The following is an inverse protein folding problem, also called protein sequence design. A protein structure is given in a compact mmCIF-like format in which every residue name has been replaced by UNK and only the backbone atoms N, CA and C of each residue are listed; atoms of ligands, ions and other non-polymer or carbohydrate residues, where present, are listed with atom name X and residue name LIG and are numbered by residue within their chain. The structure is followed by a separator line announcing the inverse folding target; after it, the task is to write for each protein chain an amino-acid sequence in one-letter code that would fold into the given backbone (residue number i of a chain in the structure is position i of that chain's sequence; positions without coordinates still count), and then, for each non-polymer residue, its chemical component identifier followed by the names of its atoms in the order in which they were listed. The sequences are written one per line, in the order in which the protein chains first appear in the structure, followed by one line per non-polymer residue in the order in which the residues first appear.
data_IF_612046751700
#
_entry.id   IF_612046751700
#
_cell.length_a   1.000
_cell.length_b   1.000
_cell.length_c   1.000
_cell.angle_alpha   90.00
_cell.angle_beta   90.00
_cell.angle_gamma   90.00
#
_symmetry.space_group_name_H-M   'P 1'
#
loop_
_entity.id
_entity.type
_entity.pdbx_description
1 polymer ?
#
# COMPACT_ATOMS: atom_id res chain seq x y z
N UNK A 1 -2.32 -25.58 -10.65
CA UNK A 1 -2.91 -26.13 -9.72
C UNK A 1 -2.68 -25.38 -8.87
N UNK A 2 -3.51 -24.73 -7.87
CA UNK A 2 -3.67 -23.67 -7.12
C UNK A 2 -2.75 -23.52 -6.07
N UNK A 3 -2.30 -22.30 -5.34
CA UNK A 3 -1.57 -21.98 -4.19
C UNK A 3 -2.07 -22.68 -2.97
N UNK A 4 -1.50 -23.60 -2.15
CA UNK A 4 -2.29 -24.05 -1.10
C UNK A 4 -1.76 -23.03 0.33
N UNK A 5 -2.80 -22.41 0.56
CA UNK A 5 -2.36 -21.23 1.31
C UNK A 5 -3.02 -21.41 2.51
N UNK A 6 -2.21 -20.94 3.92
CA UNK A 6 -2.78 -20.65 5.23
C UNK A 6 -3.09 -18.92 5.61
N UNK A 7 -3.97 -18.40 6.10
CA UNK A 7 -4.41 -17.39 6.58
C UNK A 7 -4.51 -16.95 8.20
N UNK A 8 -3.91 -16.24 8.77
CA UNK A 8 -3.73 -15.88 9.61
C UNK A 8 -4.15 -14.61 9.92
N UNK A 9 -5.14 -13.87 10.85
CA UNK A 9 -5.63 -13.09 11.17
C UNK A 9 -5.66 -12.43 12.15
N UNK A 10 -4.70 -11.28 13.10
CA UNK A 10 -4.89 -11.02 14.35
C UNK A 10 -6.33 -9.73 13.54
N UNK A 11 -7.00 -10.29 14.05
CA UNK A 11 -8.76 -9.41 13.76
C UNK A 11 -8.45 -8.06 14.71
N UNK A 12 -7.79 -8.24 16.02
CA UNK A 12 -7.82 -6.50 16.78
C UNK A 12 -7.14 -5.55 15.79
N UNK A 13 -6.27 -6.15 15.69
CA UNK A 13 -4.72 -5.74 15.21
C UNK A 13 -5.36 -4.74 13.55
N UNK A 14 -5.98 -6.07 12.77
CA UNK A 14 -6.33 -5.27 11.42
C UNK A 14 -7.69 -4.39 11.54
N UNK A 15 -8.54 -5.07 12.25
CA UNK A 15 -9.67 -4.49 12.76
C UNK A 15 -9.41 -2.89 13.11
N UNK A 16 -8.90 -2.53 14.33
CA UNK A 16 -8.29 -1.47 14.90
C UNK A 16 -7.25 -0.32 13.95
N UNK A 17 -7.06 -0.86 12.94
CA UNK A 17 -5.96 0.04 12.30
C UNK A 17 -7.24 0.45 11.16
N UNK A 18 -7.39 -0.53 10.32
CA UNK A 18 -8.90 -0.21 9.60
C UNK A 18 -9.57 0.84 9.90
N UNK A 19 -10.36 1.18 11.64
CA UNK A 19 -11.25 1.15 12.08
C UNK A 19 -10.88 2.67 12.07
N UNK A 20 -9.20 3.04 11.77
CA UNK A 20 -8.90 4.29 12.34
C UNK A 20 -8.73 4.73 11.03
N UNK A 21 -8.82 4.26 10.04
CA UNK A 21 -8.72 4.62 8.63
C UNK A 21 -9.86 5.37 8.01
N UNK A 22 -11.22 4.52 8.24
CA UNK A 22 -12.52 4.77 7.53
C UNK A 22 -13.25 3.33 8.71
N UNK A 23 -13.56 3.82 9.40
CA UNK A 23 -15.09 2.83 10.13
C UNK A 23 -16.08 2.24 9.79
N UNK A 24 -16.51 2.80 8.16
CA UNK A 24 -17.14 1.99 7.40
C UNK A 24 -16.79 0.58 6.87
N UNK A 25 -15.69 1.24 6.51
CA UNK A 25 -14.59 0.26 5.81
C UNK A 25 -14.26 -1.08 6.37
N UNK A 26 -13.88 -0.72 8.21
CA UNK A 26 -13.46 -1.53 9.18
C UNK A 26 -14.73 -2.75 9.08
N UNK A 27 -15.87 -2.07 9.22
CA UNK A 27 -17.27 -2.73 9.42
C UNK A 27 -17.50 -3.57 8.75
N UNK A 28 -17.50 -2.78 7.38
CA UNK A 28 -17.82 -3.74 6.27
C UNK A 28 -16.58 -5.12 5.65
N UNK A 29 -15.32 -4.82 6.52
CA UNK A 29 -14.23 -5.41 6.40
C UNK A 29 -14.69 -7.04 7.22
N UNK A 30 -15.12 -6.57 8.17
CA UNK A 30 -15.80 -7.59 9.29
C UNK A 30 -17.38 -8.12 9.05
N UNK A 31 -17.95 -7.44 8.35
CA UNK A 31 -19.47 -8.29 8.17
C UNK A 31 -19.35 -8.85 6.77
N UNK A 32 -18.66 -9.01 6.02
CA UNK A 32 -18.52 -9.90 4.90
C UNK A 32 -16.76 -10.33 4.53
N UNK A 33 -16.71 -11.17 5.36
CA UNK A 33 -14.91 -11.30 5.23
C UNK A 33 -14.90 -12.29 3.91
N UNK A 34 -16.16 -13.03 3.28
CA UNK A 34 -16.17 -14.11 2.04
C UNK A 34 -15.80 -12.74 0.81
N UNK A 35 -16.03 -11.66 0.66
CA UNK A 35 -15.57 -10.59 0.10
C UNK A 35 -15.02 -10.41 -0.17
N UNK A 36 -13.61 -10.31 0.35
CA UNK A 36 -12.16 -9.50 0.34
C UNK A 36 -11.49 -10.93 0.07
N UNK A 37 -11.75 -12.34 1.11
CA UNK A 37 -11.19 -13.51 0.86
C UNK A 37 -11.13 -13.59 -0.35
N UNK A 38 -12.37 -13.95 -1.06
CA UNK A 38 -12.61 -13.94 -2.66
C UNK A 38 -11.81 -13.19 -3.72
N UNK A 39 -11.18 -11.91 -3.36
CA UNK A 39 -10.64 -11.22 -3.79
C UNK A 39 -9.05 -11.82 -4.01
N UNK A 40 -8.78 -11.63 -2.42
CA UNK A 40 -7.68 -12.34 -1.84
C UNK A 40 -6.80 -13.70 -2.44
N UNK A 41 -8.41 -14.09 -3.56
CA UNK A 41 -7.82 -15.75 -3.88
C UNK A 41 -6.73 -15.61 -5.11
N UNK A 42 -6.36 -14.27 -5.85
CA UNK A 42 -5.88 -13.97 -7.16
C UNK A 42 -5.12 -12.27 -7.23
N UNK A 43 -5.22 -11.93 -5.64
CA UNK A 43 -4.62 -10.72 -5.56
C UNK A 43 -2.52 -11.51 -5.13
N UNK A 44 -1.64 -10.71 -6.30
CA UNK A 44 -0.53 -11.03 -6.00
C UNK A 44 -0.04 -12.43 -6.42
N UNK A 45 -1.26 -13.42 -7.31
CA UNK A 45 -0.30 -14.85 -7.16
C UNK A 45 -0.12 -14.84 -8.23
N UNK A 46 1.51 -15.46 -8.41
CA UNK A 46 1.88 -15.92 -9.98
C UNK A 46 1.60 -17.26 -10.80
N UNK A 47 1.51 -18.31 -9.74
CA UNK A 47 1.64 -19.63 -9.54
C UNK A 47 -0.13 -20.14 -9.68
N UNK A 48 -0.98 -19.31 -9.75
CA UNK A 48 -2.55 -19.56 -9.98
C UNK A 48 -2.84 -19.08 -8.74
N UNK A 49 -4.61 -19.35 -8.79
CA UNK A 49 -5.54 -18.87 -7.23
C UNK A 49 -4.95 -19.44 -5.86
N UNK A 50 -5.30 -18.83 -4.99
CA UNK A 50 -4.70 -19.54 -3.69
C UNK A 50 -6.00 -20.22 -3.62
N UNK A 51 -5.23 -21.68 -2.57
CA UNK A 51 -6.77 -22.32 -2.06
C UNK A 51 -6.73 -22.29 -0.65
N UNK A 52 -7.10 -22.04 0.06
CA UNK A 52 -7.40 -21.84 1.31
C UNK A 52 -7.39 -23.22 2.01
N UNK A 53 -6.46 -23.71 2.42
CA UNK A 53 -7.06 -24.74 3.03
C UNK A 53 -6.55 -24.56 4.67
N UNK A 54 -6.03 -23.53 5.34
CA UNK A 54 -7.01 -23.06 6.93
C UNK A 54 -6.80 -21.15 6.76
N UNK A 55 -8.07 -21.41 7.70
CA UNK A 55 -8.17 -20.09 7.74
C UNK A 55 -8.55 -19.17 9.24
N UNK A 56 -7.58 -18.91 9.54
CA UNK A 56 -7.86 -18.74 11.41
C UNK A 56 -7.87 -16.87 11.67
N UNK A 57 -8.79 -16.97 12.51
CA UNK A 57 -8.97 -15.56 12.91
C UNK A 57 -9.08 -15.29 14.86
N UNK A 58 -8.30 -14.50 14.79
CA UNK A 58 -8.01 -14.72 16.21
C UNK A 58 -8.28 -13.12 16.74
N UNK A 59 -9.18 -13.06 17.80
CA UNK A 59 -10.44 -12.19 18.25
C UNK A 59 -10.45 -11.83 19.70
N UNK A 60 -9.95 -10.70 20.42
CA UNK A 60 -10.66 -10.45 21.43
C UNK A 60 -11.86 -10.79 22.37
N UNK A 61 -12.34 -11.63 22.35
CA UNK A 61 -13.71 -11.42 22.79
C UNK A 61 -14.45 -10.52 23.76
N UNK A 62 -13.50 -9.93 24.39
CA UNK A 62 -14.38 -8.59 25.38
C UNK A 62 -13.46 -7.15 24.43
N UNK A 63 -12.82 -7.17 23.44
CA UNK A 63 -12.25 -6.28 22.47
C UNK A 63 -13.45 -5.61 22.24
N UNK A 64 -13.01 -4.06 21.52
CA UNK A 64 -13.88 -3.35 21.23
C UNK A 64 -13.20 -1.75 20.88
N UNK A 65 -14.28 -1.25 19.60
CA UNK A 65 -14.00 0.40 19.67
C UNK A 65 -15.44 1.16 19.55
N UNK A 66 -15.26 2.37 20.05
CA UNK A 66 -16.04 3.27 20.04
C UNK A 66 -16.70 3.97 18.53
N UNK A 67 -18.15 3.70 18.38
CA UNK A 67 -18.74 3.51 17.27
C UNK A 67 -19.68 4.45 17.59
N UNK A 68 -19.98 5.81 16.51
CA UNK A 68 -20.46 6.57 16.75
C UNK A 68 -21.91 6.55 15.49
N UNK A 69 -23.32 6.05 16.37
CA UNK A 69 -24.24 5.19 15.55
C UNK A 69 -24.92 6.22 14.66
N UNK A 70 -26.41 5.85 13.94
CA UNK A 70 -26.86 6.95 13.02
C UNK A 70 -27.68 8.01 13.61
N UNK A 71 -27.79 8.07 15.27
CA UNK A 71 -28.23 8.98 16.37
C UNK A 71 -27.11 9.62 16.30
N UNK A 72 -26.17 9.49 16.13
CA UNK A 72 -25.10 10.55 16.68
C UNK A 72 -24.26 10.09 18.00
N UNK A 73 -24.93 9.29 19.02
CA UNK A 73 -24.26 8.71 19.87
C UNK A 73 -23.05 7.76 20.09
N UNK A 74 -22.23 8.01 20.80
CA UNK A 74 -20.91 7.08 20.72
C UNK A 74 -21.31 5.82 21.96
N UNK A 75 -21.52 4.49 21.19
CA UNK A 75 -21.58 3.14 21.20
C UNK A 75 -20.19 2.13 21.74
N UNK A 76 -20.26 1.67 22.24
CA UNK A 76 -19.28 0.54 22.29
C UNK A 76 -19.58 -0.81 21.59
N UNK A 77 -18.64 -0.99 20.18
CA UNK A 77 -18.82 -1.96 18.98
C UNK A 77 -17.70 -2.93 19.77
N UNK A 78 -18.83 -3.96 19.89
CA UNK A 78 -17.76 -5.45 20.75
C UNK A 78 -17.42 -6.02 19.41
N UNK A 79 -16.10 -6.84 19.38
CA UNK A 79 -15.63 -7.66 18.18
C UNK A 79 -16.20 -9.04 18.29
N UNK A 80 -16.45 -9.49 19.32
CA UNK A 80 -17.35 -10.91 19.27
C UNK A 80 -18.79 -10.61 18.53
N UNK A 81 -19.30 -9.23 18.03
CA UNK A 81 -20.47 -9.12 17.44
C UNK A 81 -20.49 -9.96 16.14
N UNK A 82 -18.93 -9.80 15.20
CA UNK A 82 -18.23 -10.32 14.20
C UNK A 82 -18.39 -11.68 13.60
N UNK A 83 -18.25 -12.37 15.11
CA UNK A 83 -17.28 -13.84 14.76
C UNK A 83 -18.58 -14.56 14.21
N UNK A 84 -20.04 -14.48 14.04
CA UNK A 84 -20.65 -15.10 12.81
C UNK A 84 -20.36 -15.06 11.70
N UNK A 85 -20.13 -14.44 11.44
CA UNK A 85 -19.71 -13.48 9.73
C UNK A 85 -18.29 -14.24 9.68
N UNK A 86 -17.23 -14.16 10.42
CA UNK A 86 -15.91 -15.26 10.20
C UNK A 86 -16.36 -16.64 9.81
N UNK A 87 -17.53 -17.09 11.18
CA UNK A 87 -17.52 -18.39 11.16
C UNK A 87 -18.45 -19.04 9.55
N UNK A 88 -19.43 -18.51 9.23
CA UNK A 88 -19.84 -18.09 7.66
C UNK A 88 -18.97 -18.15 6.81
N UNK A 89 -18.02 -17.69 6.64
CA UNK A 89 -16.88 -17.58 5.89
C UNK A 89 -15.95 -18.70 5.99
N UNK A 90 -16.01 -19.68 6.90
CA UNK A 90 -15.45 -20.43 6.65
C UNK A 90 -13.59 -20.21 7.88
N UNK A 91 -14.11 -19.29 8.40
CA UNK A 91 -12.94 -19.44 9.68
C UNK A 91 -12.87 -20.07 10.41
N UNK A 92 -11.81 -20.22 11.53
CA UNK A 92 -12.15 -21.07 12.59
C UNK A 92 -11.80 -19.48 13.93
N UNK A 93 -12.73 -19.23 13.84
CA UNK A 93 -12.32 -18.07 15.14
C UNK A 93 -12.03 -18.21 16.70
N UNK A 94 -10.42 -18.39 17.16
CA UNK A 94 -9.98 -18.49 17.96
C UNK A 94 -10.06 -17.41 19.28
N UNK A 95 -10.43 -17.37 20.63
CA UNK A 95 -10.62 -16.67 21.35
C UNK A 95 -9.15 -16.37 22.18
N UNK A 96 -9.14 -14.78 22.14
CA UNK A 96 -7.34 -14.64 22.41
C UNK A 96 -7.99 -13.30 23.87
N UNK A 97 -8.54 -13.37 25.01
CA UNK A 97 -8.68 -12.87 25.71
C UNK A 97 -7.19 -12.21 26.37
N UNK A 98 -7.35 -10.87 26.90
CA UNK A 98 -6.41 -10.17 27.69
C UNK A 98 -5.71 -10.63 28.72
N UNK A 99 -4.65 -11.60 28.75
CA UNK A 99 -4.97 -11.91 30.24
C UNK A 99 -3.78 -11.10 31.28
N UNK A 100 -3.22 -9.96 30.69
CA UNK A 100 -2.83 -8.85 31.16
C UNK A 100 -2.41 -7.27 30.09
N UNK A 101 -2.25 -6.57 30.83
CA UNK A 101 -2.61 -4.91 29.78
C UNK A 101 -1.46 -5.08 28.35
N UNK A 102 -0.73 -6.19 28.40
CA UNK A 102 0.34 -6.04 27.21
C UNK A 102 -0.59 -6.69 26.05
N UNK A 103 -0.39 -6.42 24.92
CA UNK A 103 -1.19 -6.94 23.52
C UNK A 103 -0.88 -8.23 22.65
N UNK A 104 -0.06 -8.81 23.72
CA UNK A 104 0.82 -10.30 22.58
C UNK A 104 0.37 -11.51 22.73
N UNK A 105 -0.98 -11.63 23.37
CA UNK A 105 -1.76 -13.19 23.24
C UNK A 105 -1.87 -13.46 21.97
N UNK A 106 -2.69 -12.83 21.39
CA UNK A 106 -3.18 -12.82 19.53
C UNK A 106 -1.31 -13.69 19.21
N UNK A 107 -0.39 -12.92 19.35
CA UNK A 107 0.97 -12.94 18.77
C UNK A 107 1.93 -13.95 18.51
N UNK A 108 1.50 -14.45 19.94
CA UNK A 108 2.26 -15.62 20.13
C UNK A 108 1.42 -16.94 19.87
N UNK A 109 0.07 -16.51 20.16
CA UNK A 109 -0.83 -18.18 19.31
C UNK A 109 -1.03 -18.09 18.04
N UNK A 110 -0.35 -17.27 17.22
CA UNK A 110 -0.67 -16.67 15.39
C UNK A 110 0.81 -17.70 15.31
N UNK A 111 2.15 -17.49 16.02
CA UNK A 111 3.33 -17.46 15.49
C UNK A 111 3.48 -19.87 15.87
N UNK A 112 2.43 -19.82 17.27
CA UNK A 112 2.29 -21.04 17.62
C UNK A 112 1.66 -22.18 16.56
N UNK A 113 0.73 -21.03 16.25
CA UNK A 113 -0.02 -22.30 15.17
C UNK A 113 0.46 -22.42 13.42
N UNK A 114 1.11 -21.22 13.17
CA UNK A 114 1.86 -21.30 12.20
C UNK A 114 2.87 -21.67 12.09
N UNK A 115 3.95 -22.09 13.44
CA UNK A 115 5.19 -23.32 13.14
C UNK A 115 4.37 -24.39 13.27
N UNK A 116 3.65 -24.75 14.10
CA UNK A 116 2.68 -26.00 13.95
C UNK A 116 1.94 -26.82 12.53
N UNK A 117 1.89 -25.52 11.89
CA UNK A 117 1.07 -25.69 10.38
C UNK A 117 2.40 -26.01 9.37
N UNK A 118 3.69 -25.29 9.46
CA UNK A 118 4.25 -25.77 8.79
C UNK A 118 5.04 -27.21 9.35
N UNK A 119 5.16 -27.43 10.26
CA UNK A 119 5.51 -28.60 10.63
C UNK A 119 4.41 -30.00 10.57
N UNK A 120 3.18 -29.92 9.69
CA UNK A 120 2.65 -30.79 9.66
C UNK A 120 2.92 -31.77 8.13
N UNK A 121 2.23 -32.74 7.91
CA UNK A 121 2.13 -33.63 6.77
C UNK A 121 1.25 -32.36 5.90
N UNK A 122 0.43 -31.66 6.19
CA UNK A 122 -0.34 -30.80 4.84
C UNK A 122 1.80 -29.74 4.30
N UNK A 123 1.43 -30.06 3.31
CA UNK A 123 2.47 -28.82 2.87
C UNK A 123 1.70 -27.37 2.81
N UNK A 124 1.80 -26.19 3.42
CA UNK A 124 0.87 -25.31 2.65
C UNK A 124 2.47 -24.63 1.77
N UNK A 125 2.14 -24.03 0.56
CA UNK A 125 2.64 -23.30 -0.15
C UNK A 125 3.18 -21.49 -0.18
N UNK A 126 2.60 -21.18 0.87
CA UNK A 126 2.19 -19.85 1.29
C UNK A 126 0.89 -19.51 2.70
N UNK A 127 2.20 -18.64 3.39
CA UNK A 127 1.69 -18.15 4.70
C UNK A 127 0.82 -16.66 4.71
N UNK A 128 -0.47 -16.38 4.27
CA UNK A 128 -0.94 -15.05 4.70
C UNK A 128 -1.06 -14.91 5.85
N UNK A 129 -0.18 -13.89 6.84
CA UNK A 129 -0.22 -12.80 7.77
C UNK A 129 -0.73 -11.55 8.07
N UNK A 130 -1.70 -11.37 8.57
CA UNK A 130 -2.71 -10.50 8.13
C UNK A 130 -2.75 -9.72 10.07
N UNK A 131 -1.57 -9.39 10.07
CA UNK A 131 -1.07 -8.61 11.10
C UNK A 131 0.04 -7.02 11.22
N UNK A 132 0.00 -6.08 11.91
CA UNK A 132 0.97 -4.98 11.22
C UNK A 132 1.84 -5.23 12.73
N UNK A 133 2.02 -6.09 13.14
CA UNK A 133 3.39 -6.18 14.53
C UNK A 133 4.28 -7.25 13.80
N UNK A 134 5.36 -5.96 14.01
CA UNK A 134 7.10 -6.52 13.19
C UNK A 134 7.55 -7.43 14.03
N UNK A 135 6.95 -7.75 15.60
CA UNK A 135 7.54 -8.94 16.69
C UNK A 135 7.72 -10.15 15.81
N UNK A 136 6.77 -10.21 14.81
CA UNK A 136 6.73 -11.51 13.95
C UNK A 136 7.87 -11.43 12.82
N UNK A 137 8.99 -10.71 12.66
CA UNK A 137 9.34 -10.80 11.83
C UNK A 137 10.71 -12.24 11.93
N UNK A 138 10.91 -12.92 13.01
CA UNK A 138 11.17 -14.52 13.82
C UNK A 138 10.40 -15.52 13.11
N UNK A 139 9.12 -15.28 12.88
CA UNK A 139 7.94 -16.37 12.60
C UNK A 139 8.34 -16.12 10.72
N UNK A 140 8.62 -15.15 9.89
CA UNK A 140 8.88 -15.12 8.63
C UNK A 140 9.74 -15.84 8.34
N UNK A 141 11.19 -15.24 9.00
CA UNK A 141 12.45 -15.51 8.57
C UNK A 141 11.99 -17.27 8.79
N UNK A 142 11.60 -18.11 9.76
CA UNK A 142 11.72 -19.48 9.41
C UNK A 142 11.05 -20.18 8.44
N UNK A 143 9.69 -19.24 7.77
CA UNK A 143 8.48 -19.54 7.13
C UNK A 143 9.56 -19.85 5.45
N UNK A 144 10.10 -18.48 5.32
CA UNK A 144 11.22 -18.27 4.16
C UNK A 144 12.43 -19.50 4.09
N UNK A 145 13.21 -19.45 5.27
CA UNK A 145 14.47 -21.11 5.63
C UNK A 145 13.63 -22.11 5.55
N UNK A 146 12.42 -22.72 5.33
CA UNK A 146 11.63 -23.79 5.15
C UNK A 146 11.42 -23.43 3.46
N UNK A 147 11.35 -22.94 2.69
CA UNK A 147 11.08 -22.60 1.56
C UNK A 147 9.43 -22.36 1.68
N UNK A 148 9.10 -21.18 2.21
CA UNK A 148 7.61 -21.11 1.99
C UNK A 148 7.18 -19.31 2.01
N UNK A 149 6.13 -19.43 1.03
CA UNK A 149 5.70 -17.72 0.58
C UNK A 149 5.10 -17.20 1.44
N UNK A 150 4.95 -15.73 1.82
CA UNK A 150 4.96 -14.67 2.80
C UNK A 150 4.12 -13.42 1.92
N UNK A 151 2.68 -13.42 2.40
CA UNK A 151 2.49 -12.39 2.21
C UNK A 151 1.85 -11.41 3.64
N UNK A 152 2.20 -10.04 4.22
CA UNK A 152 1.94 -9.45 4.69
C UNK A 152 0.74 -8.85 4.47
N UNK A 153 -0.06 -8.82 5.55
CA UNK A 153 -1.46 -7.75 4.99
C UNK A 153 -1.32 -6.85 6.20
N UNK A 154 -1.16 -5.82 6.05
CA UNK A 154 -1.10 -4.91 7.37
C UNK A 154 -2.06 -3.38 6.95
N UNK A 155 -2.70 -3.14 8.14
CA UNK A 155 -3.82 -2.36 8.14
C UNK A 155 -3.02 -0.52 8.38
N UNK A 156 -1.53 -0.53 9.03
CA UNK A 156 -0.65 0.11 9.02
C UNK A 156 0.75 0.62 8.28
N UNK A 157 1.43 1.21 8.15
CA UNK A 157 2.87 0.99 8.19
C UNK A 157 3.86 0.09 8.51
N UNK A 158 3.88 -0.86 8.04
CA UNK A 158 4.51 -1.88 8.30
C UNK A 158 6.28 -1.68 8.50
N UNK A 159 6.85 -2.03 9.57
CA UNK A 159 8.39 -1.41 9.51
C UNK A 159 8.70 -2.50 8.57
N UNK A 160 10.05 -1.48 7.63
CA UNK A 160 10.84 -2.47 6.71
C UNK A 160 11.78 -3.61 6.89
N UNK A 161 11.95 -3.71 8.03
CA UNK A 161 12.44 -5.14 8.37
C UNK A 161 11.49 -5.79 8.19
N UNK A 162 10.35 -5.82 8.41
CA UNK A 162 9.23 -6.21 8.47
C UNK A 162 8.89 -7.25 7.14
N UNK A 163 8.58 -5.39 6.02
CA UNK A 163 7.95 -5.87 4.59
C UNK A 163 9.10 -6.58 3.81
N UNK A 164 10.48 -5.68 4.08
CA UNK A 164 11.53 -6.79 3.08
C UNK A 164 11.77 -8.14 3.43
N UNK A 165 11.65 -8.71 4.54
CA UNK A 165 11.53 -10.25 4.56
C UNK A 165 10.30 -11.12 3.94
N UNK A 166 9.11 -10.57 3.73
CA UNK A 166 7.65 -10.81 3.05
C UNK A 166 8.35 -10.85 1.46
N UNK A 167 7.48 -12.17 1.38
CA UNK A 167 7.78 -11.71 -0.67
C UNK A 167 6.64 -11.12 -1.21
N UNK A 168 5.70 -10.97 -0.55
CA UNK A 168 4.14 -9.84 -0.52
C UNK A 168 3.81 -9.26 0.64
N UNK A 169 3.67 -7.94 0.09
CA UNK A 169 2.73 -6.53 1.19
C UNK A 169 1.67 -6.23 0.67
N UNK A 170 0.35 -6.15 1.48
CA UNK A 170 -0.59 -5.66 1.41
C UNK A 170 -0.64 -4.75 2.14
N UNK A 171 -0.72 -3.29 1.85
CA UNK A 171 -0.36 -2.28 2.76
C UNK A 171 -2.23 -1.86 3.07
N UNK A 172 -1.88 -1.16 3.65
CA UNK A 172 -3.00 -0.01 4.51
C UNK A 172 -3.97 0.23 2.89
N UNK A 173 -3.89 1.04 1.97
CA UNK A 173 -4.41 1.53 1.22
C UNK A 173 -4.89 0.11 0.51
N UNK A 174 -4.29 -0.77 -0.42
CA UNK A 174 -4.35 -1.71 -1.15
C UNK A 174 -5.65 -2.44 -0.18
N UNK A 175 -5.38 -2.91 1.47
CA UNK A 175 -6.48 -3.57 2.69
C UNK A 175 -7.81 -2.32 1.84
N UNK A 176 -7.95 -0.86 2.39
CA UNK A 176 -8.84 -0.80 1.97
C UNK A 176 -9.88 -0.91 0.48
N UNK A 177 -8.78 -0.59 -0.83
CA UNK A 177 -9.29 -0.94 -1.98
C UNK A 177 -10.00 -2.23 -2.15
N UNK A 178 -9.02 -3.35 -1.37
CA UNK A 178 -9.85 -5.05 -1.14
C UNK A 178 -10.54 -5.19 -0.63
N UNK A 179 -11.04 -4.23 0.47
CA UNK A 179 -12.57 -4.46 1.23
C UNK A 179 -13.27 -3.57 0.42
N UNK A 180 -13.62 -2.42 -0.11
CA UNK A 180 -14.10 -1.93 -1.31
C UNK A 180 -14.80 -2.36 -2.62
N UNK A 181 -13.68 -3.41 -2.81
CA UNK A 181 -13.78 -3.89 -4.28
C UNK A 181 -13.58 -3.22 -5.30
N UNK A 182 -12.32 -2.33 -4.69
CA UNK A 182 -11.67 -1.40 -5.88
C UNK A 182 -10.57 -2.35 -6.48
N UNK A 183 -9.89 -2.02 -7.55
CA UNK A 183 -8.70 -2.65 -8.28
C UNK A 183 -7.29 -2.43 -7.32
N UNK A 184 -6.57 -3.67 -6.96
CA UNK A 184 -5.39 -3.60 -5.72
C UNK A 184 -4.44 -3.41 -6.87
N UNK A 185 -3.76 -2.24 -6.76
CA UNK A 185 -2.69 -2.34 -7.72
C UNK A 185 -1.21 -2.76 -7.00
N UNK A 186 -0.04 -3.81 -6.99
CA UNK A 186 0.45 -3.92 -5.73
C UNK A 186 1.99 -3.25 -6.15
N UNK A 187 1.54 -2.27 -6.99
CA UNK A 187 3.22 -1.98 -7.34
C UNK A 187 2.95 0.00 -7.02
N UNK A 188 2.14 0.55 -6.58
CA UNK A 188 1.47 2.27 -6.14
C UNK A 188 3.23 2.58 -5.51
N UNK A 189 3.91 1.98 -4.95
CA UNK A 189 5.10 2.03 -4.35
C UNK A 189 6.14 2.71 -4.77
N UNK A 190 6.05 1.85 -6.01
CA UNK A 190 7.40 2.25 -6.65
C UNK A 190 7.44 3.56 -8.53
N UNK A 191 7.06 4.83 -7.35
CA UNK A 191 7.49 5.65 -8.39
C UNK A 191 8.72 6.95 -8.05
N UNK A 192 9.86 5.97 -7.42
CA UNK A 192 10.68 6.54 -7.48
C UNK A 192 11.72 5.98 -7.78
N UNK A 193 12.62 6.68 -8.64
CA UNK A 193 13.46 5.92 -9.64
C UNK A 193 13.91 4.20 -10.40
N UNK A 194 13.42 4.15 -11.29
CA UNK A 194 13.80 3.01 -11.56
C UNK A 194 14.36 2.18 -11.48
N UNK A 195 14.23 1.17 -10.46
CA UNK A 195 15.94 0.25 -9.99
C UNK A 195 15.64 -0.84 -11.09
N UNK A 196 17.07 -0.99 -11.63
CA UNK A 196 17.07 -1.50 -12.86
C UNK A 196 17.78 -3.22 -12.73
N UNK A 197 17.20 -3.27 -11.84
CA UNK A 197 17.27 -5.64 -11.41
C UNK A 197 16.25 -5.90 -12.15
N UNK A 198 16.95 -6.63 -13.39
CA UNK A 198 16.37 -7.23 -13.98
C UNK A 198 16.47 -8.88 -13.05
N UNK A 199 15.14 -9.42 -12.68
CA UNK A 199 14.88 -11.04 -12.24
C UNK A 199 14.86 -11.91 -13.10
N UNK A 200 15.48 -12.30 -13.26
CA UNK A 200 15.45 -13.62 -14.53
C UNK A 200 14.04 -14.63 -13.67
N UNK A 201 13.23 -14.48 -14.72
CA UNK A 201 11.73 -14.95 -14.72
C UNK A 201 11.99 -16.02 -15.45
N UNK A 202 11.86 -17.56 -15.39
CA UNK A 202 11.87 -19.12 -15.89
C UNK A 202 10.51 -18.50 -17.00
N UNK A 203 10.35 -18.63 -18.39
CA UNK A 203 9.74 -18.76 -18.85
C UNK A 203 9.33 -19.85 -19.80
N UNK A 204 9.52 -20.69 -19.10
CA UNK A 204 8.78 -22.64 -19.57
C UNK A 204 7.67 -22.98 -19.64
N UNK A 205 6.61 -22.14 -19.32
CA UNK A 205 6.02 -23.00 -19.34
C UNK A 205 4.72 -23.19 -20.83
N UNK A 206 4.38 -23.69 -20.99
CA UNK A 206 3.74 -23.99 -22.67
C UNK A 206 2.77 -22.73 -23.40
N UNK A 207 2.04 -22.15 -22.57
CA UNK A 207 1.04 -21.59 -22.95
C UNK A 207 1.40 -20.12 -22.81
N UNK A 208 2.29 -19.78 -22.18
CA UNK A 208 3.25 -18.29 -21.64
C UNK A 208 4.42 -17.82 -23.36
N UNK A 209 4.69 -18.87 -23.47
CA UNK A 209 5.69 -19.31 -25.23
C UNK A 209 5.16 -18.41 -25.94
N UNK A 210 3.60 -18.49 -26.18
CA UNK A 210 3.27 -18.62 -27.63
C UNK A 210 2.81 -16.75 -27.20
N UNK A 211 2.20 -16.73 -26.25
CA UNK A 211 1.66 -15.36 -26.07
C UNK A 211 2.83 -13.91 -25.63
N UNK A 212 3.75 -14.71 -25.16
CA UNK A 212 5.13 -13.68 -25.02
C UNK A 212 5.70 -13.42 -26.16
N UNK A 213 5.87 -14.71 -27.34
CA UNK A 213 6.55 -14.20 -28.98
C UNK A 213 5.19 -13.31 -29.88
N UNK A 214 4.17 -13.97 -29.54
CA UNK A 214 3.39 -12.85 -29.96
C UNK A 214 3.54 -11.06 -29.54
N UNK A 215 3.71 -11.41 -27.96
CA UNK A 215 4.22 -9.80 -27.53
C UNK A 215 5.22 -9.27 -28.00
N UNK A 216 6.41 -9.87 -27.97
CA UNK A 216 7.85 -9.84 -29.00
C UNK A 216 7.76 -9.29 -30.15
N UNK A 217 6.94 -10.08 -31.03
CA UNK A 217 6.75 -9.77 -32.19
C UNK A 217 5.91 -8.64 -32.45
N UNK A 218 4.91 -7.79 -31.41
CA UNK A 218 4.44 -6.80 -31.75
C UNK A 218 4.99 -5.70 -31.53
N UNK A 219 5.72 -5.95 -30.10
CA UNK A 219 6.57 -4.99 -29.57
C UNK A 219 7.67 -4.50 -30.70
N UNK A 220 8.36 -5.29 -31.04
CA UNK A 220 9.68 -5.63 -31.82
C UNK A 220 9.37 -4.52 -32.86
N UNK A 221 8.14 -5.40 -33.35
CA UNK A 221 7.32 -4.41 -35.09
C UNK A 221 7.24 -3.02 -34.51
N UNK A 222 6.57 -2.85 -33.68
CA UNK A 222 6.63 -1.46 -33.26
C UNK A 222 7.45 -0.22 -33.15
N UNK A 223 8.60 -0.81 -32.27
CA UNK A 223 9.81 -0.43 -31.72
C UNK A 223 10.90 -0.13 -33.11
N UNK A 224 10.79 -1.41 -34.07
CA UNK A 224 11.47 -0.82 -35.00
C UNK A 224 11.01 0.14 -36.11
N UNK A 225 9.36 0.19 -36.49
CA UNK A 225 8.50 0.83 -37.19
C UNK A 225 8.72 2.48 -36.68
N UNK A 226 8.70 2.67 -35.49
CA UNK A 226 8.67 4.08 -35.08
C UNK A 226 9.78 4.73 -35.59
N UNK A 227 9.27 6.08 -35.74
CA UNK A 227 9.56 7.69 -36.27
C UNK A 227 9.88 8.41 -35.13
N UNK A 228 8.79 7.90 -34.38
CA UNK A 228 9.06 9.05 -33.11
C UNK A 228 8.56 8.21 -31.74
N UNK A 229 8.97 8.82 -30.70
CA UNK A 229 9.05 7.71 -29.39
C UNK A 229 7.62 7.26 -28.97
N UNK A 230 8.00 6.19 -28.55
CA UNK A 230 6.18 5.39 -28.46
C UNK A 230 5.53 5.69 -27.35
N UNK A 231 4.49 6.10 -27.11
CA UNK A 231 3.94 6.05 -25.60
C UNK A 231 3.68 4.76 -25.02
N UNK A 232 3.88 4.65 -23.84
CA UNK A 232 4.07 3.53 -22.96
C UNK A 232 2.48 3.27 -22.59
N UNK A 233 1.74 3.52 -22.17
CA UNK A 233 0.49 4.01 -22.09
C UNK A 233 -0.68 3.33 -22.66
N UNK A 234 -0.09 3.99 -23.95
CA UNK A 234 -0.72 4.04 -25.54
C UNK A 234 -0.80 2.47 -25.85
N UNK A 235 0.54 2.45 -25.89
CA UNK A 235 1.13 0.88 -26.31
C UNK A 235 0.80 -0.44 -25.78
N UNK A 236 0.92 -0.13 -23.89
CA UNK A 236 0.27 -1.40 -22.75
C UNK A 236 -1.29 -1.35 -23.36
N UNK A 237 -1.94 -0.46 -23.86
CA UNK A 237 -3.56 -0.41 -23.75
C UNK A 237 -3.81 -0.81 -24.93
N UNK A 238 -3.06 -1.03 -26.33
CA UNK A 238 -3.34 -1.49 -27.71
C UNK A 238 -2.66 -3.12 -26.98
N UNK A 239 -1.36 -3.37 -26.62
CA UNK A 239 -1.49 -5.05 -26.43
C UNK A 239 -2.29 -5.93 -25.60
N UNK A 240 -3.04 -5.01 -24.46
CA UNK A 240 -3.81 -5.42 -23.61
C UNK A 240 -5.20 -6.10 -24.37
N UNK A 241 -5.51 -4.47 -25.88
CA UNK A 241 -6.95 -5.26 -26.41
C UNK A 241 -6.37 -6.07 -27.92
N UNK A 242 -5.38 -6.23 -27.97
CA UNK A 242 -4.88 -7.37 -29.27
C UNK A 242 -4.80 -8.77 -28.65
N UNK A 243 -3.88 -9.02 -27.45
CA UNK A 243 -3.06 -10.56 -26.65
C UNK A 243 -4.40 -10.57 -25.92
N UNK A 244 -5.11 -10.20 -25.41
CA UNK A 244 -6.72 -10.06 -24.82
C UNK A 244 -6.07 -10.54 -22.97
N UNK A 245 -7.12 -11.71 -22.19
CA UNK A 245 -7.18 -11.72 -20.94
C UNK A 245 -5.58 -12.09 -20.81
N UNK A 246 -4.70 -12.87 -21.60
CA UNK A 246 -3.84 -13.53 -21.10
C UNK A 246 -2.48 -12.52 -20.48
N UNK A 247 -3.03 -11.21 -21.19
CA UNK A 247 -1.82 -10.32 -20.64
C UNK A 247 -1.65 -9.85 -19.04
N UNK A 248 -3.11 -9.36 -19.10
CA UNK A 248 -3.92 -9.45 -18.19
C UNK A 248 -3.89 -10.75 -16.59
N UNK A 249 -4.07 -11.72 -17.38
CA UNK A 249 -3.72 -12.59 -16.23
C UNK A 249 -2.83 -13.38 -15.55
N UNK A 250 -1.53 -13.00 -16.38
CA UNK A 250 -0.20 -13.37 -16.16
C UNK A 250 0.55 -12.17 -16.01
N UNK A 251 0.08 -10.77 -15.51
CA UNK A 251 0.76 -9.78 -14.98
C UNK A 251 1.83 -9.51 -15.96
N UNK A 252 1.91 -9.32 -17.24
CA UNK A 252 2.49 -9.27 -17.91
C UNK A 252 3.51 -10.36 -18.44
N UNK A 253 3.26 -11.84 -18.37
CA UNK A 253 4.56 -12.94 -18.65
C UNK A 253 4.90 -13.00 -17.43
N UNK A 254 4.58 -12.75 -16.24
CA UNK A 254 5.36 -12.97 -15.19
C UNK A 254 6.52 -11.52 -14.90
N UNK A 255 6.52 -10.74 -15.60
CA UNK A 255 7.87 -9.77 -15.43
C UNK A 255 7.16 -8.63 -14.64
N UNK A 256 5.54 -8.89 -13.77
CA UNK A 256 4.83 -7.85 -12.99
C UNK A 256 4.42 -6.53 -13.49
N UNK A 257 5.21 -5.99 -14.38
CA UNK A 257 4.83 -4.69 -15.62
C UNK A 257 5.20 -4.80 -16.93
N UNK A 258 4.52 -3.52 -17.74
CA UNK A 258 4.81 -3.59 -19.23
C UNK A 258 6.23 -3.44 -18.92
N UNK A 259 6.62 -2.15 -18.32
CA UNK A 259 7.85 -1.32 -18.69
C UNK A 259 8.99 -2.65 -18.58
N UNK A 260 9.06 -3.51 -17.34
CA UNK A 260 9.90 -4.58 -16.93
C UNK A 260 9.64 -5.76 -18.22
N UNK A 261 8.78 -6.23 -18.68
CA UNK A 261 7.90 -7.10 -20.00
C UNK A 261 9.15 -6.40 -21.17
N UNK A 262 8.77 -5.05 -21.32
CA UNK A 262 9.88 -4.40 -22.81
C UNK A 262 11.13 -4.43 -22.06
N UNK A 263 11.51 -4.21 -20.94
CA UNK A 263 13.00 -4.24 -20.82
C UNK A 263 13.68 -5.76 -21.10
N UNK A 264 12.46 -6.57 -20.81
CA UNK A 264 13.43 -7.99 -21.06
C UNK A 264 13.46 -8.10 -22.56
N UNK A 265 13.08 -7.41 -23.66
CA UNK A 265 13.59 -7.76 -24.78
C UNK A 265 14.91 -7.29 -25.29
N UNK A 266 15.27 -6.68 -24.45
CA UNK A 266 16.96 -6.30 -24.41
C UNK A 266 16.87 -5.89 -26.23
N UNK A 267 16.28 -4.60 -26.45
CA UNK A 267 16.18 -4.05 -27.37
C UNK A 267 17.39 -3.10 -27.64
N UNK A 268 18.24 -3.30 -28.91
CA UNK A 268 19.40 -2.01 -29.09
C UNK A 268 19.35 -0.93 -28.50
N UNK A 269 19.97 -0.21 -28.11
CA UNK A 269 19.81 1.89 -27.86
C UNK A 269 18.37 1.80 -27.05
N UNK A 270 17.80 1.06 -26.68
CA UNK A 270 16.22 1.08 -25.98
C UNK A 270 16.72 2.28 -24.56
N UNK A 271 15.85 3.13 -24.53
CA UNK A 271 15.58 4.08 -23.68
C UNK A 271 13.96 4.54 -23.13
N UNK A 272 13.79 4.11 -22.54
CA UNK A 272 12.81 4.54 -21.38
C UNK A 272 12.51 5.50 -20.36
N UNK A 273 11.36 6.11 -20.57
CA UNK A 273 10.75 7.02 -19.50
C UNK A 273 9.19 6.77 -18.58
N UNK A 274 8.85 7.47 -17.85
CA UNK A 274 7.53 7.11 -17.03
C UNK A 274 6.48 7.04 -18.24
N UNK A 275 6.86 7.64 -19.52
CA UNK A 275 5.10 7.75 -20.79
C UNK A 275 6.13 7.50 -21.81
N UNK A 276 7.45 7.43 -21.92
CA UNK A 276 7.83 6.63 -23.21
C UNK A 276 9.24 5.72 -23.37
N UNK A 277 8.91 4.51 -24.68
CA UNK A 277 10.30 3.65 -24.88
C UNK A 277 10.89 4.77 -26.22
N UNK A 278 11.94 4.84 -26.60
CA UNK A 278 12.59 5.24 -27.46
C UNK A 278 13.47 4.46 -27.56
N UNK A 279 14.32 4.30 -29.05
CA UNK A 279 15.74 3.94 -30.01
C UNK A 279 16.67 5.36 -29.61
N UNK A 280 17.66 5.42 -28.67
CA UNK A 280 18.60 6.34 -28.70
C UNK A 280 19.16 7.05 -29.99
N UNK A 281 19.05 5.73 -31.42
CA UNK A 281 20.66 6.09 -32.28
C UNK A 281 19.49 6.11 -33.16
N UNK A 282 17.78 6.43 -33.40
CA UNK A 282 16.91 6.94 -34.37
C UNK A 282 15.91 7.79 -34.06
N UNK A 283 15.88 8.30 -32.71
CA UNK A 283 15.03 9.05 -31.97
C UNK A 283 15.75 10.00 -31.44
N UNK A 284 16.52 11.37 -32.46
CA UNK A 284 16.66 12.20 -31.77
C UNK A 284 15.64 13.11 -30.89
N UNK A 285 16.00 12.83 -29.56
CA UNK A 285 14.97 13.79 -28.26
C UNK A 285 15.01 15.25 -28.81
N UNK A 286 14.07 15.15 -29.58
CA UNK A 286 13.26 17.10 -28.87
C UNK A 286 13.46 16.83 -27.49
N UNK A 287 13.88 17.51 -27.08
CA UNK A 287 14.02 17.78 -25.32
C UNK A 287 13.02 18.20 -25.73
N UNK A 288 11.35 17.53 -24.55
CA UNK A 288 10.78 18.16 -23.96
C UNK A 288 11.12 19.90 -23.52
N UNK A 289 11.11 20.93 -23.73
CA UNK A 289 11.86 22.17 -23.20
C UNK A 289 10.19 22.44 -22.17
N UNK A 290 10.15 21.63 -21.06
CA UNK A 290 9.44 21.74 -20.16
C UNK A 290 10.83 20.90 -19.28
N UNK A 291 11.74 21.69 -18.39
CA UNK A 291 12.56 21.51 -17.80
C UNK A 291 12.34 20.41 -17.08
N UNK A 292 13.14 19.25 -16.55
CA UNK A 292 12.88 18.17 -16.05
C UNK A 292 12.84 19.03 -14.71
N UNK A 293 11.95 18.71 -14.22
CA UNK A 293 10.89 19.21 -13.21
C UNK A 293 12.04 19.04 -11.70
N UNK A 294 12.54 20.88 -11.85
CA UNK A 294 13.35 21.32 -10.32
C UNK A 294 13.34 20.33 -9.80
N UNK A 295 14.28 19.48 -8.84
CA UNK A 295 14.08 18.48 -8.07
C UNK A 295 13.79 19.67 -7.21
N UNK A 296 12.63 19.46 -6.16
CA UNK A 296 12.66 19.95 -5.16
C UNK A 296 13.67 20.51 -4.01
N UNK A 297 14.07 21.33 -4.34
CA UNK A 297 15.26 21.26 -3.15
C UNK A 297 14.24 21.28 -1.44
N UNK A 298 14.91 20.38 -0.49
CA UNK A 298 14.73 19.72 0.85
C UNK A 298 15.13 19.95 1.84
N UNK A 299 15.10 20.45 2.84
CA UNK A 299 16.11 20.77 3.85
C UNK A 299 16.69 19.26 4.23
N UNK A 300 18.03 18.93 4.47
CA UNK A 300 18.29 17.24 4.67
C UNK A 300 17.65 16.63 5.48
N UNK A 301 16.81 17.40 6.63
CA UNK A 301 16.39 16.93 7.41
C UNK A 301 15.05 15.97 7.43
N UNK A 302 14.08 16.77 6.21
CA UNK A 302 13.54 16.77 5.07
C UNK A 302 13.67 15.53 4.08
N UNK A 303 14.91 15.37 3.46
CA UNK A 303 15.08 14.43 2.73
C UNK A 303 15.22 13.21 3.65
N UNK A 304 15.97 12.89 4.38
CA UNK A 304 15.87 11.98 5.06
C UNK A 304 14.38 11.24 5.48
N UNK A 305 13.39 12.04 5.74
CA UNK A 305 12.05 11.41 5.83
C UNK A 305 11.26 10.99 4.63
N UNK A 306 11.76 11.67 3.62
CA UNK A 306 11.57 11.43 2.20
C UNK A 306 11.96 10.33 2.06
N UNK A 307 13.20 9.68 2.26
CA UNK A 307 14.39 8.37 1.68
C UNK A 307 13.97 7.54 2.60
N UNK A 308 13.57 7.53 3.85
CA UNK A 308 13.31 6.65 4.62
C UNK A 308 11.83 6.05 5.39
N UNK A 309 11.08 7.07 5.41
CA UNK A 309 9.30 7.12 5.46
C UNK A 309 8.26 7.38 4.34
N UNK A 310 9.31 7.69 3.00
CA UNK A 310 7.96 7.78 1.75
C UNK A 310 7.39 9.18 1.96
N UNK A 311 7.91 10.30 2.82
CA UNK A 311 7.22 11.58 3.03
C UNK A 311 7.08 11.88 1.99
N UNK A 312 5.97 12.30 1.26
CA UNK A 312 5.92 13.02 0.28
C UNK A 312 6.59 13.93 -0.74
N UNK A 313 7.46 13.90 -1.44
CA UNK A 313 8.28 15.39 -2.05
C UNK A 313 7.46 16.48 -2.94
N UNK A 314 6.84 17.24 -1.40
CA UNK A 314 6.10 17.83 -1.98
C UNK A 314 7.04 19.44 -1.37
N UNK A 315 6.46 20.80 -2.34
CA UNK A 315 6.85 22.11 -1.90
C UNK A 315 6.23 22.39 -0.42
N UNK A 316 7.06 23.18 0.60
CA UNK A 316 6.92 23.92 1.72
C UNK A 316 5.63 24.63 1.59
N UNK A 317 4.97 25.27 0.70
CA UNK A 317 4.21 26.49 0.62
C UNK A 317 2.17 25.26 0.52
N UNK A 318 2.56 24.28 -0.20
CA UNK A 318 1.27 23.47 -0.39
C UNK A 318 0.60 22.77 0.52
N UNK A 319 1.37 22.57 1.48
CA UNK A 319 1.17 21.54 3.16
C UNK A 319 -0.11 22.25 4.06
N UNK A 320 -0.01 23.73 3.98
CA UNK A 320 -1.23 24.36 4.44
C UNK A 320 -2.78 24.16 3.55
N UNK A 321 -2.36 23.87 2.38
CA UNK A 321 -3.95 23.83 1.26
C UNK A 321 -3.79 22.65 1.28
N UNK A 322 -2.74 21.17 1.70
CA UNK A 322 -3.41 20.12 1.83
C UNK A 322 -4.44 20.08 2.79
N UNK A 323 -3.93 20.54 4.23
CA UNK A 323 -4.74 20.35 5.35
C UNK A 323 -5.58 20.76 5.66
N UNK A 324 -5.79 22.11 4.74
CA UNK A 324 -7.34 22.90 4.73
C UNK A 324 -8.49 22.31 3.85
N UNK A 325 -7.87 21.72 3.10
CA UNK A 325 -8.61 20.86 2.18
C UNK A 325 -9.41 19.52 2.54
N UNK A 326 -7.98 18.38 3.42
CA UNK A 326 -8.78 17.57 4.55
C UNK A 326 -10.01 18.14 5.33
N UNK A 327 -9.71 19.29 5.88
CA UNK A 327 -10.52 19.92 6.93
C UNK A 327 -12.07 20.35 6.63
N UNK A 328 -11.96 21.07 5.32
CA UNK A 328 -12.92 21.12 4.40
C UNK A 328 -14.09 20.07 4.30
N UNK A 329 -13.47 18.61 3.33
CA UNK A 329 -13.88 17.75 3.51
C UNK A 329 -14.72 17.33 4.67
N UNK A 330 -13.62 17.13 5.62
CA UNK A 330 -14.55 16.26 6.96
C UNK A 330 -15.43 17.62 7.90
N UNK A 331 -15.70 18.38 7.50
CA UNK A 331 -16.80 19.28 7.34
C UNK A 331 -18.13 19.27 6.67
N UNK A 332 -17.90 19.07 5.55
CA UNK A 332 -18.99 18.90 3.96
C UNK A 332 -19.47 17.58 3.90
N UNK A 333 -18.45 17.10 3.86
CA UNK A 333 -19.07 14.91 3.69
C UNK A 333 -19.20 14.72 4.57
N UNK A 334 -20.00 13.12 4.59
CA UNK A 334 -19.85 11.94 5.42
C UNK A 334 -18.23 11.35 4.72
N UNK A 335 -17.34 11.24 6.05
CA UNK A 335 -16.06 10.67 5.69
C UNK A 335 -15.97 9.01 5.10
N UNK A 336 -15.23 9.06 4.14
CA UNK A 336 -15.25 8.19 3.12
C UNK A 336 -13.66 8.47 2.70
N UNK A 337 -12.03 7.43 2.64
CA UNK A 337 -11.08 7.31 2.83
C UNK A 337 -10.92 7.99 1.47
N UNK A 338 -11.64 7.32 0.45
CA UNK A 338 -11.28 6.44 -0.88
C UNK A 338 -11.88 8.48 -2.27
N UNK A 339 -12.96 8.59 -1.41
CA UNK A 339 -13.51 9.65 -1.65
C UNK A 339 -13.09 11.13 -1.44
N UNK A 340 -12.79 11.02 -0.05
CA UNK A 340 -11.70 12.30 0.20
C UNK A 340 -10.46 12.34 -0.93
N UNK A 341 -9.56 11.27 -0.46
CA UNK A 341 -8.50 11.27 -1.18
C UNK A 341 -8.68 12.04 -2.72
N UNK A 342 -9.42 10.87 -3.42
CA UNK A 342 -10.15 11.43 -4.97
C UNK A 342 -10.82 12.62 -4.93
N UNK A 343 -11.68 13.80 -4.04
CA UNK A 343 -11.73 14.91 -4.05
C UNK A 343 -10.92 15.90 -3.84
N UNK A 344 -10.07 15.57 -2.74
CA UNK A 344 -9.04 16.62 -2.04
C UNK A 344 -8.32 16.62 -3.29
N UNK A 345 -7.42 15.80 -3.86
CA UNK A 345 -6.98 15.64 -4.83
C UNK A 345 -7.32 16.94 -6.66
N UNK A 346 -8.53 16.41 -6.59
CA UNK A 346 -8.89 17.57 -7.74
C UNK A 346 -9.15 18.88 -6.95
N UNK A 347 -9.72 18.93 -6.10
CA UNK A 347 -9.58 20.44 -5.23
C UNK A 347 -8.14 21.12 -5.41
N UNK A 348 -7.46 20.30 -5.42
CA UNK A 348 -5.76 21.01 -5.00
C UNK A 348 -5.44 21.14 -6.62
N UNK A 349 -5.72 19.97 -7.39
CA UNK A 349 -5.43 20.45 -8.87
C UNK A 349 -6.50 21.89 -9.15
N UNK A 350 -7.44 22.26 -9.01
CA UNK A 350 -7.86 23.32 -9.81
C UNK A 350 -7.64 24.27 -8.91
N UNK A 351 -7.46 24.39 -7.47
CA UNK A 351 -6.16 25.90 -7.21
C UNK A 351 -4.43 25.62 -7.37
N UNK A 352 -4.51 24.93 -8.79
CA UNK A 352 -3.16 24.74 -9.46
C UNK A 352 -1.97 24.02 -8.54
N UNK A 353 -2.17 23.30 -7.63
CA UNK A 353 -1.34 22.61 -6.67
C UNK A 353 -1.50 21.07 -7.56
N UNK A 354 -0.88 20.65 -8.33
CA UNK A 354 -0.46 19.17 -8.61
C UNK A 354 -0.12 17.86 -7.84
N UNK A 355 -0.90 18.05 -6.54
CA UNK A 355 -0.99 16.88 -5.26
C UNK A 355 -1.39 15.65 -5.51
N UNK A 356 -0.32 14.40 -5.95
CA UNK A 356 -1.06 13.06 -6.23
C UNK A 356 -2.33 12.60 -5.44
N UNK A 357 -2.83 12.08 -5.56
CA UNK A 357 -3.90 10.99 -4.84
C UNK A 357 -2.99 10.44 -3.40
N UNK A 358 -1.54 9.25 -3.40
CA UNK A 358 -0.97 8.93 -2.77
C UNK A 358 -0.99 10.36 -1.58
N UNK A 359 -0.22 11.00 -2.28
CA UNK A 359 0.37 12.34 -1.67
C UNK A 359 -1.03 12.55 -0.24
N UNK A 360 -2.13 12.96 -0.84
CA UNK A 360 -3.10 13.56 0.08
C UNK A 360 -3.82 11.95 1.14
N UNK A 361 -3.22 10.80 0.25
CA UNK A 361 -3.56 9.39 1.04
C UNK A 361 -2.65 9.43 2.16
N UNK A 362 -1.54 9.91 2.29
CA UNK A 362 -0.08 9.71 3.09
C UNK A 362 -0.46 10.66 4.77
N UNK A 363 -1.07 12.10 3.65
CA UNK A 363 -1.49 12.87 4.81
C UNK A 363 -2.32 12.11 5.62
N UNK A 364 -3.59 11.84 5.07
CA UNK A 364 -4.53 11.39 5.61
C UNK A 364 -4.74 10.42 6.69
N UNK A 365 -3.88 9.53 6.16
CA UNK A 365 -3.34 8.24 7.40
C UNK A 365 -2.54 9.15 8.30
N UNK A 366 -1.35 9.45 7.98
CA UNK A 366 -1.01 9.92 8.98
C UNK A 366 -1.26 10.80 9.89
N UNK A 367 -2.45 11.92 9.56
CA UNK A 367 -3.31 12.45 10.89
C UNK A 367 -4.31 11.30 11.35
N UNK A 368 -4.89 10.74 11.33
CA UNK A 368 -5.58 9.87 11.78
C UNK A 368 -4.53 8.83 12.94
N UNK A 369 -3.39 7.98 12.50
CA UNK A 369 -2.74 7.74 13.22
C UNK A 369 -1.84 8.37 14.43
N UNK A 370 -1.88 9.82 14.08
CA UNK A 370 -1.15 10.99 14.71
C UNK A 370 -2.54 11.08 15.88
N UNK A 371 -3.41 10.93 16.07
CA UNK A 371 -4.73 10.80 16.69
C UNK A 371 -5.63 11.60 16.88
N UNK A 372 -6.09 11.98 15.42
CA UNK A 372 -6.76 13.18 14.86
C UNK A 372 -7.33 12.27 13.50
N UNK A 373 -8.50 11.43 13.90
CA UNK A 373 -8.76 11.23 12.47
C UNK A 373 -10.05 11.86 12.11
N UNK A 374 -10.10 11.83 10.66
CA UNK A 374 -10.42 13.30 9.86
C UNK A 374 -12.11 12.85 9.99
N UNK A 375 -12.79 11.77 10.40
CA UNK A 375 -14.26 11.36 10.44
C UNK A 375 -14.35 11.48 12.48
N UNK A 376 -13.87 12.12 12.87
CA UNK A 376 -14.20 12.13 14.23
C UNK A 376 -15.02 13.52 14.47
N UNK A 377 -16.04 13.60 15.48
CA UNK A 377 -16.86 14.73 16.12
C UNK A 377 -16.37 15.63 17.08
N UNK A 378 -16.21 16.71 17.44
CA UNK A 378 -16.95 17.75 16.10
C UNK A 378 -15.83 17.41 14.65
N UNK A 379 -15.94 17.60 13.61
CA UNK A 379 -14.70 17.61 12.20
C UNK A 379 -13.65 18.46 13.26
N UNK A 380 -12.36 17.63 12.51
CA UNK A 380 -10.97 18.42 12.61
C UNK A 380 -10.90 19.84 11.62
N UNK A 381 -9.92 21.08 12.58
CA UNK A 381 -9.64 22.03 11.79
C UNK A 381 -8.33 21.43 11.22
N UNK A 382 -8.06 22.47 9.80
CA UNK A 382 -6.45 22.39 9.31
C UNK A 382 -5.30 22.46 10.31
N UNK A 383 -5.35 23.02 11.38
CA UNK A 383 -4.61 23.30 12.13
C UNK A 383 -4.61 22.06 13.44
N UNK A 384 -5.69 21.17 13.39
CA UNK A 384 -5.48 20.20 14.48
C UNK A 384 -4.78 18.77 13.65
N UNK A 385 -5.52 18.66 12.22
CA UNK A 385 -5.11 17.97 11.09
C UNK A 385 -3.22 18.16 11.05
N UNK A 386 -2.60 19.64 10.64
CA UNK A 386 -1.68 19.78 10.77
C UNK A 386 -0.61 19.15 12.63
N UNK A 387 -0.75 19.67 13.11
CA UNK A 387 -0.17 19.00 14.35
C UNK A 387 -0.30 17.48 14.85
N UNK A 388 -1.45 17.03 14.43
CA UNK A 388 -1.17 15.34 14.40
C UNK A 388 -0.59 14.29 13.21
N UNK A 389 -0.86 15.32 12.55
CA UNK A 389 0.00 14.83 11.06
C UNK A 389 2.07 15.04 11.37
N UNK A 390 2.23 16.03 11.96
CA UNK A 390 3.54 16.21 11.76
C UNK A 390 4.37 15.32 12.95
N UNK A 391 3.31 15.37 14.32
CA UNK A 391 4.02 14.20 15.63
C UNK A 391 3.42 13.11 15.15
N UNK A 392 2.83 12.78 14.31
CA UNK A 392 2.62 11.28 13.51
C UNK A 392 4.54 11.34 12.68
N UNK A 393 4.59 12.03 11.88
CA UNK A 393 5.67 11.70 10.91
C UNK A 393 6.87 11.41 11.85
N UNK A 394 6.95 13.03 13.26
CA UNK A 394 8.47 12.35 14.40
C UNK A 394 8.33 11.44 15.29
N UNK A 395 7.19 10.87 15.09
CA UNK A 395 7.10 9.23 16.16
C UNK A 395 7.68 8.48 15.29
N UNK A 396 7.15 8.03 13.76
CA UNK A 396 7.33 7.36 13.35
C UNK A 396 9.16 7.82 12.88
N UNK A 397 9.41 8.41 12.79
CA UNK A 397 10.78 9.27 12.46
C UNK A 397 11.66 8.32 13.84
N UNK A 398 11.50 8.49 14.91
CA UNK A 398 11.80 8.03 15.99
C UNK A 398 11.79 6.37 16.48
N UNK A 399 10.58 5.89 15.97
CA UNK A 399 10.23 3.95 16.02
C UNK A 399 10.89 4.00 14.87
N UNK A 400 11.91 4.58 13.76
CA UNK A 400 12.15 3.97 12.60
C UNK A 400 14.26 3.94 13.13
N UNK A 401 14.31 4.64 14.25
CA UNK A 401 15.61 5.17 14.79
C UNK A 401 16.15 6.07 13.79
N UNK A 402 15.81 7.24 13.12
CA UNK A 402 16.24 8.13 12.84
C UNK A 402 16.56 9.42 13.63
N UNK A 403 18.14 9.61 13.55
CA UNK A 403 18.24 10.36 14.80
C UNK A 403 17.98 11.67 14.23
N UNK A 404 17.30 12.28 14.89
CA UNK A 404 17.08 14.08 14.77
C UNK A 404 17.73 14.99 15.95
N UNK A 405 18.30 15.69 15.91
CA UNK A 405 18.79 16.62 16.59
C UNK A 405 17.26 17.94 17.13
N UNK A 406 17.47 18.52 17.80
CA UNK A 406 16.61 19.38 18.42
C UNK A 406 16.04 20.67 17.18
N UNK A 407 17.35 20.89 16.66
CA UNK A 407 17.25 21.65 15.47
C UNK A 407 16.97 21.35 14.47
N UNK A 408 16.89 20.42 14.02
CA UNK A 408 16.20 19.23 12.52
C UNK A 408 14.82 19.14 12.88
N UNK A 409 14.61 18.67 14.22
CA UNK A 409 12.84 18.27 14.18
C UNK A 409 12.52 19.86 14.39
N UNK A 410 12.90 20.90 14.64
CA UNK A 410 12.60 22.19 14.26
C UNK A 410 12.41 22.41 12.48
N UNK A 411 13.40 22.30 12.00
CA UNK A 411 13.43 22.11 10.47
C UNK A 411 12.18 21.74 9.88
N UNK A 412 12.03 20.56 10.67
CA UNK A 412 11.34 19.50 9.81
C UNK A 412 9.40 19.97 10.59
N UNK A 413 9.47 20.31 11.53
CA UNK A 413 8.22 21.34 11.89
C UNK A 413 7.91 22.48 10.96
N UNK A 414 8.85 22.89 10.90
CA UNK A 414 8.67 24.45 10.18
C UNK A 414 8.63 24.28 8.79
N UNK A 415 9.17 23.13 7.97
CA UNK A 415 8.57 22.75 7.01
C UNK A 415 7.35 22.48 6.70
N UNK A 416 6.95 21.60 7.60
CA UNK A 416 5.28 20.49 7.00
C UNK A 416 4.63 21.36 7.75
N UNK A 417 4.74 22.74 8.17
CA UNK A 417 4.17 23.83 8.90
C UNK A 417 3.59 24.78 8.05
N UNK A 418 4.44 25.18 6.98
CA UNK A 418 5.19 26.27 6.22
C UNK A 418 4.92 27.35 6.99
N UNK A 419 5.80 27.51 7.91
CA UNK A 419 6.07 28.50 8.79
C UNK A 419 7.27 28.93 8.45
N UNK A 420 7.29 30.16 7.59
CA UNK A 420 8.25 30.55 7.40
C UNK A 420 9.40 30.85 8.33
N UNK A 421 10.64 30.71 8.31
CA UNK A 421 11.73 30.74 9.15
C UNK A 421 12.26 32.44 8.59
N UNK A 422 11.33 33.02 9.30
CA UNK A 422 11.58 34.73 9.09
C UNK A 422 13.21 34.63 9.62
N UNK A 423 13.89 34.98 8.77
CA UNK A 423 15.47 34.81 9.03
C UNK A 423 15.34 36.32 10.29
N UNK A 424 15.66 35.76 11.41
CA UNK A 424 16.47 37.03 12.53
C UNK A 424 17.65 37.81 11.46
N UNK A 425 17.18 38.75 11.09
CA UNK A 425 17.85 39.57 10.51
C UNK A 425 18.54 40.63 11.75
N UNK A 426 19.79 41.14 12.44
CA UNK A 426 20.14 41.70 13.33
C UNK A 426 19.74 43.14 13.34
#
# INVERSE_FOLDING_TARGET
MGVRAALYLDFDNVFGGLYKLDPDVAVQFANDPGAWLRRLLTTATTDGPRRWLLLRCYLNPAGWVYHTDTAGEQTRLFFSKFRPWFVRAGFDVIDCPRYSGTKNAADIRIVVDAVDALSADTRYDEFVIASGDSDMTPLLQRLRRSDRRTMIVSPADAAEAFTAIADQVLDSQQLLALVQGEPVDLNDEIDSEFDDRVVDVDTTAPGHREAYEAFRSVVTGEYNAASEPLNMASLASRLRSQLGQSVSDSNWFGFGSFARAVASLEFPNLRMSQHFLWDDSRHFAREPAAAAPQRIMLPEPVERLVDQLDLPRLPQPWWPAIYQTLSDYAHSHRFNLTQCTSWSRDQLRDQGLPVSRGAVAFVARGTSFGGCPLHRQPPPTAEEIRAAFVDNVLTRAEAAEIAFSSDEIATVRAWLSAESTAATSP
#
